data_IF_551857094970
#
_entry.id   IF_551857094970
#
_cell.length_a   1.000
_cell.length_b   1.000
_cell.length_c   1.000
_cell.angle_alpha   90.00
_cell.angle_beta   90.00
_cell.angle_gamma   90.00
#
_symmetry.space_group_name_H-M   'P 1'
#
loop_
_entity.id
_entity.type
_entity.pdbx_description
1 polymer ?
#
# COMPACT_ATOMS: atom_id res chain seq x y z
N UNK A 1 49.99 33.22 22.07
CA UNK A 1 49.61 32.24 21.91
C UNK A 1 48.27 32.49 23.01
N UNK A 2 47.03 32.36 22.55
CA UNK A 2 45.95 31.27 23.67
C UNK A 2 44.58 31.37 22.01
N UNK A 3 44.18 30.37 22.40
CA UNK A 3 43.28 29.61 20.61
C UNK A 3 41.90 30.16 20.94
N UNK A 4 41.24 30.02 19.15
CA UNK A 4 39.92 30.28 19.14
C UNK A 4 39.05 28.69 20.00
N UNK A 5 37.99 29.43 20.11
CA UNK A 5 36.92 28.28 20.20
C UNK A 5 36.11 27.08 20.73
N UNK A 6 34.98 27.83 21.82
CA UNK A 6 33.31 26.88 21.52
C UNK A 6 32.93 27.73 22.97
N UNK A 7 31.64 27.78 22.68
CA UNK A 7 30.20 28.31 23.47
C UNK A 7 29.91 29.59 23.68
N UNK A 8 29.42 30.06 22.31
CA UNK A 8 28.67 31.34 22.25
C UNK A 8 27.58 30.59 21.47
N UNK A 9 26.10 30.65 22.34
CA UNK A 9 25.00 31.08 22.06
C UNK A 9 24.13 30.57 22.89
N UNK A 10 23.41 31.34 23.64
CA UNK A 10 22.40 30.81 24.46
C UNK A 10 20.83 31.78 23.68
N UNK A 11 19.65 30.64 23.71
CA UNK A 11 18.48 31.22 23.80
C UNK A 11 17.63 31.81 23.52
N UNK A 12 17.07 31.39 22.03
CA UNK A 12 16.46 31.93 21.56
C UNK A 12 14.92 30.58 21.00
N UNK A 13 13.94 30.21 21.69
CA UNK A 13 12.76 30.15 21.79
C UNK A 13 12.00 29.47 20.91
N UNK A 14 10.88 28.61 20.90
CA UNK A 14 9.99 28.09 20.31
C UNK A 14 10.26 27.44 18.93
N UNK A 15 10.59 26.20 18.89
CA UNK A 15 9.76 25.37 17.68
C UNK A 15 8.74 24.92 18.55
N UNK A 16 7.70 25.31 17.97
CA UNK A 16 6.02 24.86 18.51
C UNK A 16 6.10 23.31 17.62
N UNK A 17 4.89 22.59 18.45
CA UNK A 17 3.77 21.55 17.99
C UNK A 17 4.16 20.70 17.48
N UNK A 18 3.51 19.61 17.97
CA UNK A 18 3.19 18.61 17.72
C UNK A 18 4.12 17.56 16.14
N UNK A 19 4.74 16.46 17.17
CA UNK A 19 4.86 15.20 16.52
C UNK A 19 4.01 15.04 15.91
N UNK A 20 3.81 15.03 14.65
CA UNK A 20 2.86 15.06 13.51
C UNK A 20 2.54 13.22 13.68
N UNK A 21 1.52 12.93 14.76
CA UNK A 21 0.52 11.84 14.18
C UNK A 21 0.81 11.11 12.66
N UNK A 22 1.89 10.21 13.43
CA UNK A 22 1.77 9.20 12.46
C UNK A 22 0.77 8.05 12.57
N UNK A 23 -0.61 8.78 12.77
CA UNK A 23 -1.56 7.88 12.57
C UNK A 23 -2.18 7.88 10.87
N UNK A 24 -0.64 7.31 10.24
CA UNK A 24 -1.48 6.58 9.19
C UNK A 24 -2.68 5.95 9.28
N UNK A 25 -3.71 6.59 10.03
CA UNK A 25 -5.40 5.69 9.83
C UNK A 25 -5.25 5.37 7.92
N UNK A 26 -4.80 4.11 8.02
CA UNK A 26 -4.77 2.81 7.11
C UNK A 26 -6.53 2.45 7.30
N UNK A 27 -7.46 3.65 6.97
CA UNK A 27 -8.72 2.94 7.05
C UNK A 27 -8.97 2.41 5.69
N UNK A 28 -7.64 1.50 5.22
CA UNK A 28 -8.10 0.57 4.08
C UNK A 28 -9.17 -0.64 4.98
N UNK A 29 -10.61 -0.66 5.29
CA UNK A 29 -11.23 -1.55 5.02
C UNK A 29 -10.76 -2.92 5.29
N UNK A 30 -10.61 -3.35 6.85
CA UNK A 30 -10.16 -5.04 7.65
C UNK A 30 -11.26 -5.55 6.97
N UNK A 31 -11.67 -6.13 6.01
CA UNK A 31 -11.92 -7.17 5.31
C UNK A 31 -12.51 -8.06 5.96
N UNK A 32 -14.01 -7.97 5.56
CA UNK A 32 -15.22 -9.10 5.69
C UNK A 32 -15.41 -8.87 4.09
N UNK A 33 -14.94 -9.79 3.74
CA UNK A 33 -15.79 -10.14 1.92
C UNK A 33 -16.90 -10.59 2.31
N UNK A 34 -17.68 -10.12 2.26
CA UNK A 34 -19.53 -9.75 2.54
C UNK A 34 -20.10 -10.38 1.04
N UNK A 35 -20.55 -11.72 0.94
CA UNK A 35 -21.73 -11.63 -0.16
C UNK A 35 -22.82 -12.44 -0.09
N UNK A 36 -24.00 -11.88 -0.10
CA UNK A 36 -25.25 -11.96 0.08
C UNK A 36 -25.87 -12.84 -0.94
N UNK A 37 -26.75 -13.82 -0.82
CA UNK A 37 -27.25 -14.88 -1.30
C UNK A 37 -28.40 -14.11 -1.89
N UNK A 38 -28.55 -13.97 -3.61
CA UNK A 38 -30.05 -13.66 -3.96
C UNK A 38 -30.64 -14.50 -4.26
N UNK A 39 -32.32 -14.12 -3.67
CA UNK A 39 -33.34 -14.78 -3.77
C UNK A 39 -33.32 -15.66 -4.99
N UNK A 40 -33.88 -17.02 -5.33
CA UNK A 40 -33.94 -17.32 -6.86
C UNK A 40 -32.63 -17.95 -7.41
N UNK A 41 -31.46 -17.50 -6.65
CA UNK A 41 -30.24 -17.81 -7.42
C UNK A 41 -29.94 -19.37 -6.77
N UNK A 42 -29.44 -20.28 -7.96
CA UNK A 42 -28.51 -21.70 -7.67
C UNK A 42 -27.24 -21.62 -6.82
N UNK A 43 -27.14 -22.12 -5.64
CA UNK A 43 -26.16 -22.42 -4.96
C UNK A 43 -24.81 -21.83 -5.73
N UNK A 44 -24.62 -22.65 -7.09
CA UNK A 44 -23.22 -22.67 -7.83
C UNK A 44 -23.06 -21.46 -8.78
N UNK A 45 -23.96 -20.86 -8.87
CA UNK A 45 -23.67 -19.56 -9.25
C UNK A 45 -23.31 -18.28 -7.88
N UNK A 46 -23.73 -18.55 -6.68
CA UNK A 46 -22.96 -17.83 -5.53
C UNK A 46 -21.87 -18.15 -5.32
N UNK A 47 -21.55 -19.53 -5.18
CA UNK A 47 -20.40 -19.77 -5.22
C UNK A 47 -18.99 -19.50 -5.77
N UNK A 48 -19.38 -19.23 -7.57
CA UNK A 48 -18.56 -18.35 -8.25
C UNK A 48 -18.63 -17.06 -7.88
N UNK A 49 -19.77 -16.26 -7.77
CA UNK A 49 -19.29 -14.89 -7.18
C UNK A 49 -18.56 -14.41 -6.38
N UNK A 50 -18.70 -15.50 -5.03
CA UNK A 50 -17.85 -15.73 -3.77
C UNK A 50 -16.29 -15.85 -4.54
N UNK A 51 -16.28 -16.96 -5.16
CA UNK A 51 -14.36 -17.02 -5.23
C UNK A 51 -14.14 -15.77 -6.31
N UNK A 52 -15.02 -14.75 -7.98
CA UNK A 52 -14.41 -13.81 -7.88
C UNK A 52 -14.50 -12.82 -7.54
N UNK A 53 -14.81 -12.18 -6.21
CA UNK A 53 -14.85 -11.37 -5.30
C UNK A 53 -13.74 -11.59 -4.45
N UNK A 54 -13.78 -12.97 -3.88
CA UNK A 54 -11.90 -12.85 -3.11
C UNK A 54 -10.85 -13.05 -4.07
N UNK A 55 -11.14 -13.01 -5.04
CA UNK A 55 -9.84 -12.73 -6.07
C UNK A 55 -9.47 -11.59 -6.57
N UNK A 56 -10.92 -10.64 -6.72
CA UNK A 56 -10.86 -9.26 -7.01
C UNK A 56 -10.22 -8.79 -5.95
N UNK A 57 -10.50 -8.98 -4.91
CA UNK A 57 -10.36 -8.35 -3.27
C UNK A 57 -8.45 -8.84 -3.30
N UNK A 58 -8.18 -9.82 -3.67
CA UNK A 58 -6.38 -10.28 -3.55
C UNK A 58 -6.63 -11.25 -2.11
N UNK A 59 -7.72 -11.19 -1.76
CA UNK A 59 -7.40 -11.74 -0.32
C UNK A 59 -6.13 -13.50 -0.40
N UNK A 60 -6.43 -14.15 -1.12
CA UNK A 60 -5.52 -15.19 -1.63
C UNK A 60 -3.72 -14.31 -1.72
N UNK A 61 -3.62 -13.45 -2.72
CA UNK A 61 -2.65 -12.48 -2.62
C UNK A 61 -2.02 -12.49 -0.95
N UNK A 62 -2.79 -11.56 -0.29
CA UNK A 62 -2.35 -11.16 0.85
C UNK A 62 -2.16 -12.66 1.34
N UNK A 63 -2.73 -13.14 1.91
CA UNK A 63 -2.42 -14.45 2.65
C UNK A 63 -1.63 -15.35 2.04
N UNK A 64 -0.45 -15.36 0.98
CA UNK A 64 0.79 -15.84 0.21
C UNK A 64 1.62 -14.55 0.47
N UNK A 65 1.19 -13.34 0.82
CA UNK A 65 2.13 -12.40 1.01
C UNK A 65 2.60 -12.69 2.69
N UNK A 66 1.64 -13.26 3.27
CA UNK A 66 1.74 -12.77 5.02
C UNK A 66 1.89 -14.04 5.46
N UNK A 67 2.03 -15.61 4.77
CA UNK A 67 2.55 -16.82 5.04
C UNK A 67 4.10 -17.16 5.82
N UNK A 68 4.72 -15.92 5.72
CA UNK A 68 6.07 -15.72 5.78
C UNK A 68 6.33 -14.69 6.48
N UNK A 69 7.50 -14.27 7.29
CA UNK A 69 8.06 -13.32 7.73
C UNK A 69 8.73 -12.69 6.58
N UNK A 70 8.76 -11.67 6.09
CA UNK A 70 9.19 -10.68 5.19
C UNK A 70 10.02 -9.59 5.84
N UNK A 71 11.55 -9.43 6.15
CA UNK A 71 12.00 -8.37 6.90
C UNK A 71 11.81 -7.17 6.29
N UNK A 72 11.54 -5.68 6.60
CA UNK A 72 11.37 -4.96 6.41
C UNK A 72 11.87 -4.05 5.62
N UNK A 73 13.40 -4.35 5.15
CA UNK A 73 13.67 -4.15 3.62
C UNK A 73 13.46 -4.35 2.78
N UNK A 74 13.35 -5.91 2.77
CA UNK A 74 13.22 -6.78 1.22
C UNK A 74 11.61 -6.11 1.10
N UNK A 75 10.53 -5.93 2.35
CA UNK A 75 9.54 -5.61 1.70
C UNK A 75 8.93 -4.25 1.05
N UNK A 76 9.95 -3.50 1.64
CA UNK A 76 10.36 -1.78 0.87
C UNK A 76 11.09 -1.92 -0.43
N UNK A 77 12.09 -3.09 -0.76
CA UNK A 77 13.02 -3.30 -1.94
C UNK A 77 11.51 -4.13 -2.90
N UNK A 78 11.01 -5.07 -2.33
CA UNK A 78 9.88 -5.75 -3.27
C UNK A 78 8.74 -4.18 -3.72
N UNK A 79 8.21 -3.59 -2.65
CA UNK A 79 6.85 -2.35 -3.19
C UNK A 79 7.67 -1.59 -4.35
N UNK A 80 9.12 -1.14 -3.84
CA UNK A 80 9.68 -0.43 -5.03
C UNK A 80 9.39 -0.73 -6.32
N UNK A 81 10.21 -2.24 -7.14
CA UNK A 81 10.11 -3.01 -8.10
C UNK A 81 8.95 -3.10 -8.42
N UNK A 82 7.67 -3.68 -7.29
CA UNK A 82 6.26 -3.89 -8.24
C UNK A 82 6.02 -2.16 -8.42
N UNK A 83 5.80 -1.14 -8.11
CA UNK A 83 5.89 0.40 -8.26
C UNK A 83 6.58 0.58 -9.50
N UNK A 84 7.43 0.41 -10.16
CA UNK A 84 8.05 0.74 -11.28
C UNK A 84 7.79 -0.73 -12.44
N UNK A 85 7.91 -1.53 -11.96
CA UNK A 85 6.88 -2.16 -12.79
C UNK A 85 5.55 -2.28 -13.29
N UNK A 86 4.57 -1.42 -12.29
CA UNK A 86 3.34 -1.02 -12.65
C UNK A 86 3.22 0.05 -13.36
N UNK A 87 4.44 1.05 -13.29
CA UNK A 87 4.48 2.22 -14.25
C UNK A 87 4.54 1.67 -15.62
N UNK A 88 5.93 1.45 -15.84
CA UNK A 88 6.28 1.04 -17.12
C UNK A 88 5.10 0.01 -17.82
N UNK A 89 3.93 -0.72 -16.91
CA UNK A 89 3.47 -1.27 -18.01
C UNK A 89 1.81 -0.30 -17.82
N UNK A 90 2.16 1.10 -17.76
CA UNK A 90 1.34 2.27 -17.62
C UNK A 90 1.63 2.92 -18.76
N UNK A 91 2.80 2.99 -18.91
CA UNK A 91 3.57 3.93 -19.78
C UNK A 91 3.09 2.98 -21.54
N UNK A 92 3.76 1.75 -21.40
CA UNK A 92 3.06 0.62 -22.43
C UNK A 92 1.66 0.44 -22.53
N UNK A 93 0.70 0.57 -21.84
CA UNK A 93 -0.37 0.56 -22.57
C UNK A 93 -1.33 1.62 -23.10
N UNK A 94 -0.56 2.89 -22.29
CA UNK A 94 -0.78 4.44 -23.34
C UNK A 94 -0.26 4.70 -24.67
N UNK A 95 1.15 3.92 -25.22
CA UNK A 95 1.92 3.95 -26.25
C UNK A 95 0.84 2.94 -27.11
N UNK A 96 0.58 2.11 -26.83
CA UNK A 96 -0.33 0.95 -27.41
C UNK A 96 -2.17 1.60 -27.78
N UNK A 97 -2.51 2.69 -27.23
CA UNK A 97 -3.69 3.19 -27.30
C UNK A 97 -3.16 4.26 -28.38
N UNK A 98 -2.11 5.37 -28.39
CA UNK A 98 -1.89 5.94 -29.46
C UNK A 98 -1.47 5.24 -30.56
N UNK A 99 -0.72 4.31 -30.92
CA UNK A 99 -0.72 3.62 -32.24
C UNK A 99 -2.06 3.12 -32.72
N UNK A 100 -3.02 2.41 -32.06
CA UNK A 100 -4.30 2.09 -32.42
C UNK A 100 -5.16 2.84 -32.36
N UNK A 101 -5.09 4.18 -32.46
CA UNK A 101 -5.93 5.23 -33.33
C UNK A 101 -4.97 5.81 -35.12
#
# INVERSE_FOLDING_TARGET
MDPAVLYFWPFTNALPHRYLQVFSTDRRNHLAIKVTIRAGEPGERFLQRFKRICSKDGLFKEIKKRSFYEKPSEKKRRRAKDAQRALRKRIARAERARKGK
#
